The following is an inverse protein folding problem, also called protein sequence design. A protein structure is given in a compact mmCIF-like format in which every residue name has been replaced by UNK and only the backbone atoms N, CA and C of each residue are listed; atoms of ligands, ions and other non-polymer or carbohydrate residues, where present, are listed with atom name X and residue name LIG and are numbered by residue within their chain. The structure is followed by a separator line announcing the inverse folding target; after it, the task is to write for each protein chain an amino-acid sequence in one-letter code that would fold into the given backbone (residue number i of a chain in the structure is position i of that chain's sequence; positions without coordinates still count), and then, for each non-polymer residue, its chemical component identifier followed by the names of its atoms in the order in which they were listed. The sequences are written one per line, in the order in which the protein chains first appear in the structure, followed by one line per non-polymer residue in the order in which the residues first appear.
data_IF_380396927812
#
_entry.id   IF_380396927812
#
_cell.length_a   1.000
_cell.length_b   1.000
_cell.length_c   1.000
_cell.angle_alpha   90.00
_cell.angle_beta   90.00
_cell.angle_gamma   90.00
#
_symmetry.space_group_name_H-M   'P 1'
#
loop_
_entity.id
_entity.type
_entity.pdbx_description
1 polymer ?
#
# COMPACT_ATOMS: atom_id res chain seq x y z
N UNK A 1 6.93 11.39 6.59
CA UNK A 1 6.85 11.35 4.94
C UNK A 1 8.15 11.88 4.15
N UNK A 2 8.58 13.17 4.73
CA UNK A 2 9.30 13.82 4.29
C UNK A 2 10.39 12.84 3.82
N UNK A 3 10.86 12.12 5.41
CA UNK A 3 12.20 11.36 5.24
C UNK A 3 11.77 10.28 4.13
N UNK A 4 10.45 9.89 4.18
CA UNK A 4 10.42 8.53 3.36
C UNK A 4 10.76 8.68 2.14
N UNK A 5 10.28 9.74 1.88
CA UNK A 5 10.55 10.27 0.25
C UNK A 5 12.02 10.88 -0.13
N UNK A 6 13.12 11.16 0.82
CA UNK A 6 13.87 11.62 1.01
C UNK A 6 15.29 10.64 0.89
N UNK A 7 14.83 9.40 1.42
CA UNK A 7 15.18 7.88 1.37
C UNK A 7 15.01 7.40 0.08
N UNK A 8 14.02 7.82 -0.65
CA UNK A 8 13.49 7.01 -1.94
C UNK A 8 14.50 7.53 -2.87
N UNK A 9 14.86 8.58 -2.59
CA UNK A 9 14.99 9.66 -3.75
C UNK A 9 16.79 9.00 -3.72
N UNK A 10 17.22 8.98 -2.93
CA UNK A 10 18.77 8.53 -2.67
C UNK A 10 18.64 7.38 -3.08
N UNK A 11 17.89 6.06 -2.86
CA UNK A 11 18.16 4.68 -3.31
C UNK A 11 17.87 4.66 -4.80
N UNK A 12 16.77 5.62 -5.20
CA UNK A 12 16.79 5.89 -6.68
C UNK A 12 18.43 6.46 -7.81
N UNK A 13 18.65 7.56 -6.93
CA UNK A 13 19.94 7.94 -7.23
C UNK A 13 21.47 6.82 -7.39
N UNK A 14 21.23 6.20 -5.71
CA UNK A 14 22.70 5.56 -5.85
C UNK A 14 22.14 4.03 -6.69
N UNK A 15 21.66 3.68 -7.15
CA UNK A 15 20.81 2.24 -7.56
C UNK A 15 20.49 2.54 -9.30
N UNK A 16 20.20 4.33 -9.73
CA UNK A 16 20.00 4.69 -10.93
C UNK A 16 18.23 3.85 -11.61
N UNK A 17 17.53 4.22 -10.47
CA UNK A 17 16.00 3.27 -10.69
C UNK A 17 14.92 4.23 -10.90
N UNK A 18 14.51 3.99 -11.75
CA UNK A 18 12.94 5.11 -11.78
C UNK A 18 11.57 4.22 -10.40
N UNK A 19 10.56 5.10 -10.30
CA UNK A 19 9.74 5.08 -9.63
C UNK A 19 9.07 3.31 -9.98
N UNK A 20 9.10 3.59 -11.44
CA UNK A 20 8.27 2.08 -11.83
C UNK A 20 8.86 0.64 -11.51
N UNK A 21 10.38 1.13 -11.28
CA UNK A 21 11.08 -0.23 -10.73
C UNK A 21 10.86 -0.30 -9.19
N UNK A 22 10.14 0.43 -8.32
CA UNK A 22 10.26 -0.09 -6.37
C UNK A 22 8.78 -0.36 -5.98
N UNK A 23 8.89 -1.29 -5.25
CA UNK A 23 7.42 -1.48 -4.67
C UNK A 23 7.41 -1.02 -3.76
N UNK A 24 6.73 0.03 -3.03
CA UNK A 24 6.46 0.12 -1.89
C UNK A 24 5.76 -0.57 -1.08
N UNK A 25 5.99 -0.97 0.33
CA UNK A 25 5.06 -1.91 1.50
C UNK A 25 4.94 -1.31 2.72
N UNK A 26 4.14 -1.80 3.68
CA UNK A 26 4.10 -1.34 4.87
C UNK A 26 3.33 -2.28 5.45
N UNK A 27 3.47 -2.61 7.04
CA UNK A 27 2.17 -2.88 8.09
C UNK A 27 1.97 -1.64 9.05
N UNK A 28 0.43 -1.74 9.08
CA UNK A 28 0.07 -0.94 9.98
C UNK A 28 0.29 0.49 9.68
N UNK A 29 0.87 0.94 10.76
CA UNK A 29 1.26 3.17 10.07
C UNK A 29 2.05 2.72 8.78
N UNK A 30 2.88 1.58 9.03
CA UNK A 30 3.78 1.71 7.42
C UNK A 30 2.55 1.53 6.17
N UNK A 31 1.70 0.63 6.01
CA UNK A 31 0.77 0.49 5.00
C UNK A 31 0.35 2.08 4.76
N UNK A 32 -0.24 3.08 6.05
CA UNK A 32 -0.74 4.40 5.57
C UNK A 32 0.09 5.26 5.02
N UNK A 33 1.42 5.22 5.70
CA UNK A 33 2.50 5.54 4.61
C UNK A 33 2.94 5.38 3.33
N UNK A 34 3.24 4.30 2.88
CA UNK A 34 3.03 3.69 1.77
C UNK A 34 2.13 4.13 1.21
N UNK A 35 0.79 4.28 1.35
CA UNK A 35 -0.17 4.98 0.44
C UNK A 35 -0.38 6.36 0.06
N UNK A 36 0.33 7.00 1.37
CA UNK A 36 0.27 8.72 1.36
C UNK A 36 1.28 8.75 0.30
N UNK A 37 2.67 8.34 0.52
CA UNK A 37 3.98 8.61 -0.52
C UNK A 37 3.85 7.91 -1.71
N UNK A 38 3.20 6.80 -1.88
CA UNK A 38 3.11 5.99 -3.37
C UNK A 38 2.06 6.51 -4.46
N UNK A 39 0.76 7.35 -3.18
CA UNK A 39 -0.27 8.01 -4.33
C UNK A 39 -0.36 9.43 -4.46
N UNK A 40 0.61 10.42 -3.79
CA UNK A 40 0.99 11.65 -3.72
C UNK A 40 2.36 12.10 -4.62
N UNK A 41 3.22 10.75 -5.28
CA UNK A 41 4.20 11.08 -5.68
C UNK A 41 3.92 11.31 -7.18
N UNK A 42 5.08 12.01 -7.99
CA UNK A 42 4.51 12.82 -9.41
C UNK A 42 4.46 11.63 -10.07
N UNK A 43 5.62 10.32 -9.90
CA UNK A 43 5.22 9.39 -11.02
C UNK A 43 4.52 7.82 -10.00
N UNK A 44 4.41 7.60 -10.64
CA UNK A 44 3.75 6.09 -9.76
C UNK A 44 5.08 4.98 -9.98
N UNK A 45 4.89 4.22 -8.81
CA UNK A 45 5.31 3.14 -8.35
C UNK A 45 5.19 1.67 -8.92
N UNK A 46 6.06 0.50 -8.84
CA UNK A 46 5.09 -0.11 -9.66
C UNK A 46 3.95 -1.27 -8.87
N UNK A 47 4.47 -0.81 -7.47
CA UNK A 47 3.28 -1.66 -6.83
C UNK A 47 3.19 -1.19 -5.70
N UNK A 48 1.72 -0.83 -4.57
CA UNK A 48 2.29 -1.00 -3.12
C UNK A 48 1.58 -2.02 -2.76
N UNK A 49 1.75 -2.16 -1.70
CA UNK A 49 1.34 -3.34 -0.88
C UNK A 49 1.34 -2.95 0.43
N UNK A 50 0.18 -2.91 1.43
CA UNK A 50 -0.44 -2.66 2.16
C UNK A 50 -0.82 -3.72 3.13
N UNK A 51 -0.67 -4.23 4.35
CA UNK A 51 -0.81 -4.96 5.40
C UNK A 51 -1.46 -4.59 6.32
N UNK A 52 -2.73 -4.48 6.82
CA UNK A 52 -3.24 -4.55 8.52
C UNK A 52 -3.08 -2.79 8.48
N UNK A 53 -3.66 -2.01 7.54
CA UNK A 53 -3.69 -0.75 7.97
C UNK A 53 -4.90 0.11 7.58
N UNK A 54 -5.08 1.46 7.12
CA UNK A 54 -6.28 1.85 6.91
C UNK A 54 -5.61 3.14 6.24
N UNK A 55 -7.17 4.04 6.10
CA UNK A 55 -6.90 5.43 5.69
C UNK A 55 -7.54 6.21 6.06
N UNK A 56 -6.99 6.92 6.94
CA UNK A 56 -7.36 7.99 7.62
C UNK A 56 -8.17 9.41 7.66
N UNK A 57 -7.36 10.08 6.80
CA UNK A 57 -7.99 11.06 6.11
C UNK A 57 -8.21 11.16 4.57
N UNK A 58 -8.92 10.04 4.28
CA UNK A 58 -9.92 10.28 2.83
C UNK A 58 -10.05 11.16 2.22
N UNK A 59 -10.61 12.14 2.53
CA UNK A 59 -10.55 13.27 1.48
C UNK A 59 -9.25 14.42 1.33
N UNK A 60 -8.48 14.09 2.47
CA UNK A 60 -7.33 15.07 2.59
C UNK A 60 -6.58 14.05 1.68
N UNK A 61 -6.22 12.80 1.26
CA UNK A 61 -5.43 11.93 0.44
C UNK A 61 -6.31 12.33 -0.76
N UNK A 62 -7.44 12.31 -1.04
CA UNK A 62 -8.17 12.48 -2.74
C UNK A 62 -7.26 13.86 -3.09
N UNK A 63 -7.33 14.46 -2.27
CA UNK A 63 -6.64 16.05 -2.79
C UNK A 63 -5.32 15.83 -3.14
N UNK A 64 -4.43 15.26 -3.14
CA UNK A 64 -3.36 14.84 -3.17
C UNK A 64 -2.67 14.33 -4.17
N UNK A 65 -4.08 12.91 -4.35
CA UNK A 65 -3.34 11.65 -5.47
C UNK A 65 -3.22 12.54 -6.56
N UNK A 66 -2.02 12.01 -7.17
CA UNK A 66 -1.49 12.12 -8.53
C UNK A 66 -1.04 11.14 -9.67
N UNK A 67 -0.81 10.04 -9.00
CA UNK A 67 -0.94 8.60 -9.83
C UNK A 67 -1.98 7.97 -9.71
N UNK A 68 -1.66 6.73 -10.14
CA UNK A 68 -3.34 5.73 -9.95
C UNK A 68 -2.34 4.35 -9.60
N UNK A 69 -1.34 4.18 -8.93
CA UNK A 69 -0.03 3.00 -8.45
C UNK A 69 -1.44 1.60 -7.90
N UNK A 70 -0.91 0.65 -8.60
CA UNK A 70 -1.62 -0.77 -8.70
C UNK A 70 -1.49 -0.82 -7.17
N UNK A 71 -2.33 -1.64 -6.83
CA UNK A 71 -2.21 -1.52 -4.67
C UNK A 71 -2.65 -3.07 -4.33
N UNK A 72 -1.90 -3.80 -3.39
CA UNK A 72 -2.82 -4.81 -2.65
C UNK A 72 -3.00 -4.64 -1.25
N UNK A 73 -4.02 -4.69 -0.96
CA UNK A 73 -4.51 -4.89 0.48
C UNK A 73 -4.11 -6.14 1.11
N UNK A 74 -3.95 -6.17 2.17
CA UNK A 74 -4.28 -7.48 3.12
C UNK A 74 -4.73 -7.25 4.58
N UNK A 75 -5.40 -8.17 4.71
CA UNK A 75 -5.77 -8.00 6.29
C UNK A 75 -5.95 -9.18 7.04
N UNK A 76 -6.15 -8.66 8.01
CA UNK A 76 -6.62 -10.47 9.37
C UNK A 76 -8.17 -9.96 9.61
N UNK A 77 -8.74 -10.95 9.59
CA UNK A 77 -10.45 -10.55 10.00
C UNK A 77 -10.20 -10.83 11.38
N UNK A 78 -9.36 -10.96 11.88
CA UNK A 78 -9.70 -11.05 13.97
C UNK A 78 -8.91 -10.48 13.72
N UNK A 79 -8.47 -8.93 13.29
CA UNK A 79 -7.38 -7.77 13.74
C UNK A 79 -8.30 -7.28 14.93
N UNK A 80 -7.97 -6.49 15.88
CA UNK A 80 -8.32 -6.34 17.12
C UNK A 80 -7.98 -4.91 16.97
N UNK A 81 -6.66 -4.79 16.96
CA UNK A 81 -6.28 -3.56 16.77
C UNK A 81 -6.04 -2.09 15.25
N UNK A 82 -5.89 -3.30 13.94
CA UNK A 82 -7.20 -2.36 13.27
C UNK A 82 -8.45 -3.18 12.48
N UNK A 83 -9.41 -2.67 12.93
CA UNK A 83 -10.46 -3.97 12.76
C UNK A 83 -10.58 -3.82 10.71
N UNK A 84 -11.24 -5.20 10.67
CA UNK A 84 -11.21 -5.70 8.92
C UNK A 84 -11.90 -4.88 8.12
N UNK A 85 -12.84 -3.73 8.74
CA UNK A 85 -13.83 -3.35 8.19
C UNK A 85 -13.02 -2.12 7.58
N UNK A 86 -12.06 -1.80 7.79
CA UNK A 86 -10.95 -0.25 7.10
C UNK A 86 -10.36 -0.93 5.76
N UNK A 87 -10.18 -2.42 5.55
CA UNK A 87 -10.27 -2.92 4.47
C UNK A 87 -10.92 -2.44 3.23
N UNK A 88 -11.81 -2.37 3.45
CA UNK A 88 -13.41 -2.36 3.06
C UNK A 88 -13.37 -0.44 2.50
N UNK A 89 -12.81 -0.18 3.51
CA UNK A 89 -13.41 1.93 3.43
C UNK A 89 -12.10 1.85 2.15
N UNK A 90 -10.77 1.08 2.58
CA UNK A 90 -9.71 1.42 1.57
C UNK A 90 -9.85 0.91 0.58
N UNK A 91 -10.45 0.20 0.14
CA UNK A 91 -10.89 -0.69 -0.81
C UNK A 91 -11.93 0.28 -1.97
N UNK A 92 -12.77 0.73 -1.22
CA UNK A 92 -13.97 1.51 -1.99
C UNK A 92 -12.92 2.88 -2.09
N UNK A 93 -12.60 3.34 -1.56
CA UNK A 93 -11.74 4.45 -1.76
C UNK A 93 -10.88 4.94 -2.88
N UNK A 94 -9.96 3.19 -3.19
CA UNK A 94 -9.07 3.10 -3.94
C UNK A 94 -9.96 3.29 -5.48
N UNK A 95 -11.27 2.48 -5.57
CA UNK A 95 -11.55 1.73 -6.57
C UNK A 95 -12.59 3.53 -7.19
N UNK A 96 -13.31 4.09 -5.98
CA UNK A 96 -13.88 5.33 -6.30
C UNK A 96 -12.75 6.15 -7.06
N UNK A 97 -11.27 6.91 -6.38
CA UNK A 97 -10.58 6.81 -7.45
C UNK A 97 -9.59 6.61 -8.61
N UNK A 98 -10.04 5.34 -9.45
CA UNK A 98 -9.70 4.64 -10.49
C UNK A 98 -8.34 4.34 -9.93
N UNK A 99 -7.83 3.77 -8.69
CA UNK A 99 -6.87 3.05 -8.52
C UNK A 99 -7.07 1.18 -8.60
N UNK A 100 -6.28 0.51 -9.66
CA UNK A 100 -6.52 -1.13 -8.97
C UNK A 100 -5.89 -1.26 -8.20
N UNK A 101 -7.07 -2.14 -7.09
CA UNK A 101 -6.81 -2.67 -5.83
C UNK A 101 -7.48 -3.94 -6.06
N UNK A 102 -6.39 -4.93 -4.98
CA UNK A 102 -6.74 -6.30 -5.05
C UNK A 102 -6.87 -6.50 -3.52
N UNK A 103 -7.38 -7.35 -3.21
CA UNK A 103 -7.61 -7.18 -1.49
C UNK A 103 -7.19 -8.97 -0.83
N UNK A 104 -6.52 -8.99 -0.11
CA UNK A 104 -6.88 -10.41 0.30
C UNK A 104 -7.19 -10.64 1.65
N UNK A 105 -8.48 -10.90 2.54
CA UNK A 105 -8.81 -11.09 3.96
C UNK A 105 -8.73 -12.40 4.34
N UNK A 106 -7.73 -12.56 5.18
CA UNK A 106 -7.23 -14.32 6.23
C UNK A 106 -7.81 -14.32 7.24
N UNK A 107 -8.57 -15.70 7.25
CA UNK A 107 -9.24 -15.99 8.16
C UNK A 107 -8.73 -16.01 9.34
N UNK A 108 -9.01 -15.87 10.85
CA UNK A 108 -8.75 -16.49 11.82
C UNK A 108 -7.25 -15.80 12.21
N UNK A 109 -6.77 -14.32 11.60
CA UNK A 109 -5.84 -13.73 11.63
C UNK A 109 -5.57 -12.42 12.29
N UNK A 110 -5.18 -12.35 13.21
CA UNK A 110 -4.98 -10.56 13.66
C UNK A 110 -4.05 -9.58 13.50
N UNK A 111 -3.50 -9.03 13.99
CA UNK A 111 -2.80 -8.14 13.75
C UNK A 111 -0.93 -8.70 13.23
N UNK A 112 -1.24 -9.44 12.56
CA UNK A 112 -0.03 -9.83 11.73
C UNK A 112 0.35 -10.29 10.60
N UNK A 113 1.75 -10.52 10.11
CA UNK A 113 1.59 -10.74 8.60
C UNK A 113 2.27 -12.49 8.75
N UNK A 114 0.90 -13.33 8.20
CA UNK A 114 1.37 -14.35 8.24
C UNK A 114 1.87 -14.97 6.82
N UNK A 115 2.91 -16.02 6.67
CA UNK A 115 2.94 -16.87 5.84
C UNK A 115 2.64 -16.37 4.49
N UNK A 116 0.72 -16.69 4.65
CA UNK A 116 0.07 -16.51 3.16
C UNK A 116 0.28 -15.47 2.73
N UNK A 117 0.26 -14.46 3.80
CA UNK A 117 0.13 -13.11 3.31
C UNK A 117 1.16 -12.62 2.63
N UNK A 118 2.46 -13.16 3.19
CA UNK A 118 3.77 -12.86 2.97
C UNK A 118 3.87 -13.68 1.02
N UNK A 119 3.66 -14.39 1.20
CA UNK A 119 3.42 -15.25 -0.23
C UNK A 119 2.55 -14.58 -1.26
N UNK A 120 1.41 -14.40 -1.00
CA UNK A 120 0.46 -13.47 -2.29
C UNK A 120 1.23 -11.82 -2.25
N UNK A 121 2.02 -11.66 -1.44
CA UNK A 121 2.25 -10.11 -1.40
C UNK A 121 3.40 -10.48 -2.50
N UNK A 122 4.16 -11.38 -2.19
CA UNK A 122 6.08 -11.60 -3.17
C UNK A 122 5.04 -11.90 -4.80
N UNK A 123 4.06 -12.52 -4.57
CA UNK A 123 3.49 -13.20 -5.89
C UNK A 123 2.87 -11.93 -6.80
N UNK A 124 2.47 -10.95 -6.32
CA UNK A 124 2.28 -9.76 -6.66
C UNK A 124 3.02 -9.12 -6.98
N UNK A 125 3.88 -8.84 -6.39
CA UNK A 125 5.10 -8.15 -6.67
C UNK A 125 5.54 -8.17 -7.97
N UNK A 126 5.81 -9.83 -8.06
CA UNK A 126 6.73 -10.13 -9.63
C UNK A 126 5.90 -9.99 -10.48
N UNK A 127 4.15 -10.10 -10.28
CA UNK A 127 3.66 -9.61 -11.75
C UNK A 127 3.46 -8.64 -12.77
N UNK A 128 4.12 -7.45 -11.25
CA UNK A 128 4.08 -6.45 -11.62
C UNK A 128 5.40 -5.19 -11.82
N UNK A 129 6.37 -6.58 -11.89
CA UNK A 129 7.66 -6.11 -12.61
C UNK A 129 8.06 -6.58 -13.68
#
# INVERSE_FOLDING_TARGET
QMCIRDSINEIKQEFNLKNNQICLSGFSQGCMMSLNVGLTSEEKFSCIVGFSGKIINQNNLKSRIKNSTDTLLVHGDADQVVPSTYLLEAKDFLIRNNISVETLLIKNCDHHIPMEASSTALNYILKKN
#
